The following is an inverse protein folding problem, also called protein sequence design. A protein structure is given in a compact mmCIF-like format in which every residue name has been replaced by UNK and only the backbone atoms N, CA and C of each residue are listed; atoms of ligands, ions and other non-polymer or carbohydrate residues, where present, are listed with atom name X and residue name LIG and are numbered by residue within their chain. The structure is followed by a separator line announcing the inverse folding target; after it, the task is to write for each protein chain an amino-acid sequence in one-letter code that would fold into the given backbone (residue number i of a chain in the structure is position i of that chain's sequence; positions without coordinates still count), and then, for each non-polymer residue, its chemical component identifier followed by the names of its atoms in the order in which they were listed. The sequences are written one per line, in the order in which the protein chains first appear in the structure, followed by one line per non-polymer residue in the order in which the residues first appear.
data_IF_422469954624
#
_entry.id   IF_422469954624
#
_cell.length_a   1.000
_cell.length_b   1.000
_cell.length_c   1.000
_cell.angle_alpha   90.00
_cell.angle_beta   90.00
_cell.angle_gamma   90.00
#
_symmetry.space_group_name_H-M   'P 1'
#
loop_
_entity.id
_entity.type
_entity.pdbx_description
1 polymer ?
#
# COMPACT_ATOMS: atom_id res chain seq x y z
N UNK A 1 -4.29 19.75 4.97
CA UNK A 1 -4.66 19.09 3.62
C UNK A 1 -4.54 17.12 4.10
N UNK A 2 -4.56 17.08 4.98
CA UNK A 2 -4.52 15.96 5.76
C UNK A 2 -5.45 15.04 4.85
N UNK A 3 -4.47 14.46 3.87
CA UNK A 3 -5.14 13.20 3.00
C UNK A 3 -4.54 11.90 3.54
N UNK A 4 -6.00 10.87 3.69
CA UNK A 4 -5.57 9.75 4.16
C UNK A 4 -4.65 8.93 2.81
N UNK A 5 -3.59 8.36 3.37
CA UNK A 5 -3.19 7.39 2.96
C UNK A 5 -3.11 6.13 3.22
N UNK A 6 -3.17 5.11 2.38
CA UNK A 6 -3.53 3.52 2.58
C UNK A 6 -2.74 2.74 1.47
N UNK A 7 -2.29 1.53 1.75
CA UNK A 7 -1.69 0.63 1.32
C UNK A 7 -3.11 -0.26 0.11
N UNK A 8 -2.41 -0.49 -0.73
CA UNK A 8 -3.69 -1.20 -1.87
C UNK A 8 -2.81 -2.14 -2.20
N UNK A 9 -3.30 -3.38 -2.61
CA UNK A 9 -2.92 -4.60 -3.73
C UNK A 9 -2.71 -4.11 -4.98
N UNK A 10 -2.06 -3.71 -5.63
CA UNK A 10 -1.68 -3.64 -7.00
C UNK A 10 -0.59 -4.60 -7.74
N UNK A 11 -1.06 -5.53 -8.86
CA UNK A 11 -0.16 -6.36 -9.64
C UNK A 11 0.88 -7.11 -8.27
N UNK A 12 -0.26 -7.67 -7.58
CA UNK A 12 0.60 -8.36 -6.26
C UNK A 12 1.74 -8.02 -5.70
N UNK A 13 1.30 -6.74 -5.29
CA UNK A 13 2.40 -5.97 -4.51
C UNK A 13 1.55 -4.80 -3.74
N UNK A 14 2.00 -4.81 -2.51
CA UNK A 14 1.63 -3.50 -1.76
C UNK A 14 2.18 -2.31 -2.49
N UNK A 15 1.05 -0.91 -2.99
CA UNK A 15 1.20 -0.15 -3.20
C UNK A 15 1.14 1.00 -2.36
N UNK A 16 1.74 1.97 -1.75
CA UNK A 16 1.33 3.56 -1.39
C UNK A 16 0.60 4.29 -1.81
N UNK A 17 -0.37 4.10 -1.45
CA UNK A 17 -1.86 4.88 -2.61
C UNK A 17 -2.42 6.12 -1.55
N UNK A 18 -2.72 7.54 -2.23
CA UNK A 18 -3.68 8.59 -1.34
C UNK A 18 -4.67 8.38 -2.13
N UNK A 19 -5.60 8.33 -1.23
CA UNK A 19 -7.36 8.10 -0.86
C UNK A 19 -7.70 10.03 -1.53
N UNK A 20 -8.43 9.71 -3.12
CA UNK A 20 -8.86 11.15 -3.88
C UNK A 20 -10.05 11.08 -2.68
N UNK A 21 -11.00 10.16 -2.98
CA UNK A 21 -12.25 10.31 -2.79
C UNK A 21 -13.16 9.27 -2.68
N UNK A 22 -13.89 9.02 -1.67
CA UNK A 22 -15.08 7.81 -1.69
C UNK A 22 -15.73 7.67 -2.92
N UNK A 23 -15.18 7.04 -4.18
CA UNK A 23 -16.63 6.64 -5.38
C UNK A 23 -17.22 5.87 -4.95
N UNK A 24 -18.22 6.20 -4.40
CA UNK A 24 -19.37 5.42 -4.71
C UNK A 24 -19.63 4.92 -6.06
N UNK A 25 -18.78 3.97 -6.50
CA UNK A 25 -18.99 3.52 -8.18
C UNK A 25 -20.53 2.44 -7.77
N UNK A 26 -21.61 2.79 -8.88
CA UNK A 26 -22.51 2.64 -8.73
C UNK A 26 -22.32 0.85 -9.92
N UNK A 27 -21.85 -0.23 -9.42
CA UNK A 27 -21.66 -1.73 -9.51
C UNK A 27 -22.57 -2.10 -10.04
N UNK A 28 -23.09 -2.25 -11.30
CA UNK A 28 -24.69 -2.56 -11.76
C UNK A 28 -24.38 -4.32 -11.47
N UNK A 29 -24.30 -4.60 -9.81
CA UNK A 29 -24.24 -5.78 -10.09
C UNK A 29 -25.35 -5.61 -8.64
N UNK A 30 -26.62 -6.28 -8.80
CA UNK A 30 -27.41 -6.54 -7.60
C UNK A 30 -26.48 -7.66 -6.74
N UNK A 31 -26.52 -7.29 -5.32
CA UNK A 31 -25.80 -8.13 -4.41
C UNK A 31 -24.56 -7.42 -4.06
N UNK A 32 -24.74 -7.02 -2.83
CA UNK A 32 -23.15 -7.19 -1.78
C UNK A 32 -22.87 -5.73 -1.77
N UNK A 33 -23.12 -4.49 -0.89
CA UNK A 33 -22.87 -3.18 -1.50
C UNK A 33 -21.24 -3.58 -0.26
N UNK A 34 -20.36 -3.32 -0.94
CA UNK A 34 -19.04 -3.40 -0.79
C UNK A 34 -18.40 -2.03 -0.88
N UNK A 35 -17.68 -1.21 -0.32
CA UNK A 35 -17.73 0.37 -0.26
C UNK A 35 -16.00 0.36 -1.23
N UNK A 36 -16.45 0.33 -2.37
CA UNK A 36 -15.05 1.37 -3.11
C UNK A 36 -14.43 2.46 -3.03
N UNK A 37 -13.43 2.56 -2.66
CA UNK A 37 -12.51 3.67 -2.70
C UNK A 37 -11.38 3.76 -4.43
N UNK A 38 -11.61 4.86 -4.55
CA UNK A 38 -10.58 5.86 -5.43
C UNK A 38 -9.27 6.28 -4.66
N UNK A 39 -8.59 5.45 -5.40
CA UNK A 39 -6.80 5.89 -4.73
C UNK A 39 -5.95 6.01 -5.92
N UNK A 40 -5.13 6.93 -5.32
CA UNK A 40 -3.87 7.32 -6.68
C UNK A 40 -2.24 6.44 -5.82
N UNK A 41 -1.81 5.58 -6.68
CA UNK A 41 -0.59 5.50 -6.32
C UNK A 41 0.39 6.31 -6.65
N UNK A 42 1.27 7.17 -5.52
CA UNK A 42 1.62 7.81 -5.05
C UNK A 42 3.18 7.81 -6.19
N UNK A 43 3.61 6.63 -6.69
CA UNK A 43 4.55 6.70 -7.41
C UNK A 43 4.18 6.43 -9.18
N UNK A 44 3.01 6.42 -9.25
CA UNK A 44 2.80 5.79 -10.73
C UNK A 44 1.53 7.43 -11.23
N UNK A 45 1.28 8.01 -10.45
CA UNK A 45 0.05 8.82 -10.50
C UNK A 45 -1.20 8.18 -11.07
N UNK A 46 -0.84 7.00 -10.64
CA UNK A 46 -2.32 6.18 -11.60
C UNK A 46 -3.34 6.23 -10.53
N UNK A 47 -4.47 6.14 -11.28
CA UNK A 47 -6.02 6.09 -10.45
C UNK A 47 -6.10 4.56 -10.47
N UNK A 48 -6.91 3.74 -9.54
CA UNK A 48 -7.47 2.82 -9.65
C UNK A 48 -8.61 3.13 -8.42
N UNK A 49 -9.63 2.02 -8.47
CA UNK A 49 -10.55 1.93 -7.66
C UNK A 49 -10.71 0.30 -6.75
N UNK A 50 -10.39 0.28 -5.31
CA UNK A 50 -9.77 -0.87 -4.75
C UNK A 50 -11.27 -0.84 -3.74
N UNK A 51 -11.45 -1.79 -3.56
CA UNK A 51 -12.36 -2.36 -2.37
C UNK A 51 -11.82 -2.04 -1.18
N UNK A 52 -12.66 -0.82 0.25
CA UNK A 52 -12.24 -0.75 1.12
C UNK A 52 -11.59 -1.76 2.16
N UNK A 53 -12.29 -2.87 1.73
CA UNK A 53 -11.79 -4.16 2.76
C UNK A 53 -10.30 -4.47 2.80
N UNK A 54 -10.12 -4.31 1.20
CA UNK A 54 -8.47 -4.91 0.86
C UNK A 54 -7.50 -3.65 1.31
N UNK A 55 -7.92 -2.50 1.84
CA UNK A 55 -7.03 -1.37 1.68
C UNK A 55 -6.79 -1.86 3.87
N UNK A 56 -5.08 -1.03 3.09
CA UNK A 56 -4.70 -0.50 4.84
C UNK A 56 -4.22 0.71 4.93
N UNK A 57 -4.75 1.40 5.96
CA UNK A 57 -4.33 2.35 6.22
C UNK A 57 -2.87 2.75 7.04
N UNK A 58 -2.67 3.76 6.35
CA UNK A 58 -0.70 3.84 6.09
C UNK A 58 -1.15 5.25 7.45
N UNK A 59 -1.02 4.76 8.49
CA UNK A 59 -0.82 5.76 9.94
C UNK A 59 0.91 5.53 9.83
N UNK A 60 1.36 6.62 10.34
CA UNK A 60 2.40 6.90 11.05
C UNK A 60 3.34 5.77 11.80
N UNK A 61 2.33 5.17 12.87
CA UNK A 61 2.42 3.99 13.83
C UNK A 61 2.36 2.49 12.72
N UNK A 62 1.75 2.38 11.76
CA UNK A 62 1.90 1.11 10.71
C UNK A 62 2.98 1.43 10.18
N UNK A 63 3.56 2.85 9.46
CA UNK A 63 4.89 2.66 9.10
C UNK A 63 5.99 2.19 10.35
N UNK A 64 6.12 2.48 11.17
CA UNK A 64 6.76 2.36 12.60
C UNK A 64 6.52 0.56 12.63
N UNK A 65 5.52 0.70 12.46
CA UNK A 65 5.16 -0.77 13.06
C UNK A 65 6.03 -1.92 11.83
N UNK A 66 6.03 -1.42 10.51
CA UNK A 66 6.29 -2.28 9.34
C UNK A 66 7.59 -2.02 9.26
N UNK A 67 8.31 -1.08 9.84
CA UNK A 67 9.96 -0.95 9.54
C UNK A 67 10.31 -2.13 10.70
N UNK A 68 9.57 -1.81 12.41
CA UNK A 68 10.51 -2.86 12.93
C UNK A 68 9.99 -4.08 12.62
N UNK A 69 9.42 -4.67 12.15
CA UNK A 69 9.07 -6.34 11.42
C UNK A 69 10.35 -6.13 10.46
N UNK A 70 10.24 -5.31 9.21
CA UNK A 70 10.84 -5.43 8.33
C UNK A 70 12.76 -5.60 9.63
N UNK A 71 12.84 -5.06 10.01
CA UNK A 71 14.11 -4.36 10.26
C UNK A 71 14.49 -6.18 11.50
N UNK A 72 13.09 -6.74 12.20
CA UNK A 72 14.01 -8.15 12.51
C UNK A 72 14.01 -8.96 11.59
N UNK A 73 13.40 -9.19 10.06
CA UNK A 73 13.09 -10.00 9.44
C UNK A 73 14.81 -9.87 8.78
N UNK A 74 15.20 -8.22 8.40
CA UNK A 74 16.64 -7.85 7.71
C UNK A 74 17.64 -8.66 8.81
N UNK A 75 17.71 -8.67 9.75
CA UNK A 75 18.97 -9.85 10.47
C UNK A 75 19.34 -11.09 10.17
N UNK A 76 17.82 -11.54 9.46
CA UNK A 76 18.24 -13.07 8.85
C UNK A 76 18.45 -12.68 7.31
N UNK A 77 18.91 -12.27 6.55
CA UNK A 77 18.72 -11.57 5.44
C UNK A 77 19.78 -10.52 5.20
N UNK A 78 21.08 -10.54 6.21
CA UNK A 78 21.90 -9.89 5.89
C UNK A 78 23.21 -10.83 5.84
N UNK A 79 23.00 -11.88 5.13
CA UNK A 79 24.53 -12.34 4.72
C UNK A 79 25.64 -11.34 4.30
N UNK A 80 26.42 -11.11 4.66
CA UNK A 80 27.37 -10.01 3.93
C UNK A 80 27.46 -10.10 2.54
N UNK A 81 26.92 -9.62 1.94
CA UNK A 81 27.59 -9.29 0.00
C UNK A 81 28.53 -9.27 0.11
N UNK A 82 29.93 -10.05 0.37
CA UNK A 82 31.36 -9.56 -0.04
C UNK A 82 31.09 -8.49 -1.03
N UNK A 83 31.88 -7.23 -0.47
CA UNK A 83 32.19 -6.03 -1.62
C UNK A 83 33.35 -6.90 -2.03
N UNK A 84 33.68 -7.60 -3.25
CA UNK A 84 34.55 -7.77 -4.16
C UNK A 84 34.83 -6.41 -4.49
N UNK A 85 36.50 -5.77 -4.24
CA UNK A 85 37.05 -5.01 -4.28
C UNK A 85 37.49 -4.83 -5.66
N UNK A 86 36.89 -3.54 -6.52
CA UNK A 86 37.96 -3.76 -7.71
C UNK A 86 38.99 -2.41 -7.63
N UNK A 87 40.38 -2.58 -7.43
CA UNK A 87 41.11 -1.51 -7.86
C UNK A 87 42.63 -2.12 -7.13
#
# INVERSE_FOLDING_TARGET
MDGKYVLCNWKDQLWPAKVLDRSESPSESKRKNTSSLEVEILSLDEKITVESTDTKVLSKSAVEAIMSSLAVQSEVIIAPREETAYE
#
